data_IF_718600860698
#
_entry.id   IF_718600860698
#
_cell.length_a   1.000
_cell.length_b   1.000
_cell.length_c   1.000
_cell.angle_alpha   90.00
_cell.angle_beta   90.00
_cell.angle_gamma   90.00
#
_symmetry.space_group_name_H-M   'P 1'
#
loop_
_entity.id
_entity.type
_entity.pdbx_description
1 polymer ?
#
# COMPACT_ATOMS: atom_id res chain seq x y z
N UNK A 1 -15.73 -76.45 9.22
CA UNK A 1 -15.89 -75.19 8.53
C UNK A 1 -15.53 -73.98 8.81
N UNK A 2 -14.38 -73.87 8.94
CA UNK A 2 -13.29 -72.62 9.12
C UNK A 2 -13.25 -71.50 8.03
N UNK A 3 -13.59 -70.19 8.48
CA UNK A 3 -13.25 -69.29 7.71
C UNK A 3 -14.56 -68.49 8.19
N UNK A 4 -14.99 -66.99 8.32
CA UNK A 4 -13.71 -66.01 7.98
C UNK A 4 -13.82 -64.79 9.57
N UNK A 5 -12.37 -64.58 9.92
CA UNK A 5 -12.83 -63.37 10.99
C UNK A 5 -12.60 -62.02 9.78
N UNK A 6 -13.76 -61.49 10.64
CA UNK A 6 -14.07 -59.67 9.95
C UNK A 6 -12.97 -59.14 10.75
N UNK A 7 -11.36 -58.75 10.19
CA UNK A 7 -10.34 -57.97 10.57
C UNK A 7 -11.12 -56.75 9.81
N UNK A 8 -11.59 -54.91 10.65
CA UNK A 8 -11.94 -54.58 9.64
C UNK A 8 -10.55 -53.78 9.36
N UNK A 9 -10.74 -52.92 7.85
CA UNK A 9 -10.01 -52.32 7.33
C UNK A 9 -9.19 -50.98 8.35
N UNK A 10 -8.01 -51.08 8.67
CA UNK A 10 -7.76 -49.34 9.12
C UNK A 10 -8.12 -48.07 8.18
N UNK A 11 -9.05 -47.63 8.67
CA UNK A 11 -9.31 -46.07 8.45
C UNK A 11 -8.03 -45.92 7.64
N UNK A 12 -8.16 -45.54 6.35
CA UNK A 12 -7.55 -44.90 5.38
C UNK A 12 -6.82 -43.66 5.48
N UNK A 13 -5.55 -43.40 5.95
CA UNK A 13 -5.09 -42.63 6.36
C UNK A 13 -5.12 -40.93 5.01
N UNK A 14 -6.40 -40.66 5.40
CA UNK A 14 -6.52 -39.24 4.48
C UNK A 14 -5.80 -38.13 5.20
N UNK A 15 -4.07 -37.91 5.15
CA UNK A 15 -3.88 -36.87 5.04
C UNK A 15 -4.45 -35.92 5.69
N UNK A 16 -4.05 -34.72 7.08
CA UNK A 16 -3.95 -33.69 7.57
C UNK A 16 -4.21 -32.91 6.34
N UNK A 17 -5.00 -32.67 5.24
CA UNK A 17 -5.13 -31.57 4.39
C UNK A 17 -5.02 -30.31 5.02
N UNK A 18 -3.73 -29.65 5.09
CA UNK A 18 -3.26 -28.75 6.23
C UNK A 18 -4.26 -27.43 5.18
N UNK A 19 -4.86 -26.87 6.23
CA UNK A 19 -6.29 -26.25 6.14
C UNK A 19 -5.32 -25.02 5.19
N UNK A 20 -5.76 -24.74 3.58
CA UNK A 20 -5.29 -24.01 3.04
C UNK A 20 -5.10 -22.75 3.44
N UNK A 21 -3.84 -22.14 3.54
CA UNK A 21 -3.25 -20.88 4.45
C UNK A 21 -4.69 -19.82 3.22
N UNK A 22 -5.44 -19.46 4.15
CA UNK A 22 -6.74 -18.45 3.75
C UNK A 22 -5.81 -16.85 3.47
N UNK A 23 -6.12 -16.66 2.01
CA UNK A 23 -5.42 -15.52 1.60
C UNK A 23 -5.16 -14.36 2.60
N UNK A 24 -4.18 -14.27 3.36
CA UNK A 24 -3.57 -13.12 4.12
C UNK A 24 -3.68 -11.85 3.59
N UNK A 25 -4.71 -11.22 4.10
CA UNK A 25 -4.98 -9.37 3.22
C UNK A 25 -4.01 -8.91 2.27
N UNK A 26 -5.18 -9.15 1.18
CA UNK A 26 -5.01 -8.72 -0.23
C UNK A 26 -5.70 -7.34 0.38
N UNK A 27 -5.53 -6.50 1.06
CA UNK A 27 -5.65 -4.72 1.40
C UNK A 27 -4.65 -4.26 2.36
N UNK A 28 -3.73 -3.31 1.69
CA UNK A 28 -2.92 -2.64 2.39
C UNK A 28 -1.80 -2.03 1.28
N UNK A 29 -1.77 -2.27 0.22
CA UNK A 29 -0.38 -2.00 -0.32
C UNK A 29 -1.30 -0.88 -1.54
N UNK A 30 -1.76 -0.14 -0.84
CA UNK A 30 -2.52 0.64 -2.75
C UNK A 30 -2.47 2.28 -2.14
N UNK A 31 -2.33 2.34 -0.79
CA UNK A 31 -2.68 3.64 -0.51
C UNK A 31 -1.66 4.60 -0.18
N UNK A 32 -0.08 3.52 -0.03
CA UNK A 32 1.28 4.60 0.60
C UNK A 32 1.78 5.21 -0.70
N UNK A 33 1.15 5.09 -1.91
CA UNK A 33 2.35 5.35 -3.16
C UNK A 33 1.61 6.29 -4.14
N UNK A 34 0.17 6.59 -4.22
CA UNK A 34 -0.12 7.02 -4.77
C UNK A 34 0.17 8.94 -5.15
N UNK A 35 0.54 9.17 -6.36
CA UNK A 35 1.33 10.42 -6.58
C UNK A 35 0.06 11.56 -6.11
N UNK A 36 0.33 12.75 -5.20
CA UNK A 36 -0.22 13.38 -4.68
C UNK A 36 0.30 14.72 -4.36
N UNK A 37 -0.40 15.59 -5.63
CA UNK A 37 0.39 16.83 -5.70
C UNK A 37 -1.27 17.89 -5.20
N UNK A 38 -0.50 19.02 -4.66
CA UNK A 38 -1.36 20.33 -4.24
C UNK A 38 -0.89 21.26 -5.31
N UNK A 39 -2.29 22.15 -5.17
CA UNK A 39 -2.06 23.37 -5.84
C UNK A 39 -2.34 24.54 -4.93
N UNK A 40 -1.03 25.24 -4.48
CA UNK A 40 -1.31 26.84 -3.96
C UNK A 40 -1.62 27.57 -4.75
N UNK A 41 -2.59 28.62 -4.32
CA UNK A 41 -2.64 29.63 -5.20
C UNK A 41 -2.82 30.68 -3.94
N UNK A 42 -2.53 32.38 -4.87
CA UNK A 42 -2.52 33.52 -3.96
C UNK A 42 -0.97 33.63 -3.60
N UNK A 43 -0.35 33.42 -3.87
CA UNK A 43 1.08 33.52 -3.55
C UNK A 43 1.67 34.57 -3.68
N UNK A 44 2.46 35.83 -3.58
CA UNK A 44 3.19 36.54 -3.60
C UNK A 44 4.01 36.44 -4.57
N UNK A 45 4.29 37.58 -5.75
CA UNK A 45 5.28 36.91 -6.80
C UNK A 45 6.98 36.66 -6.19
N UNK A 46 6.91 37.25 -5.06
CA UNK A 46 8.48 36.81 -4.13
C UNK A 46 9.05 35.49 -3.76
N UNK A 47 7.55 34.44 -3.56
CA UNK A 47 7.29 33.73 -2.61
C UNK A 47 8.81 32.60 -3.24
N UNK A 48 9.52 32.08 -1.88
CA UNK A 48 10.55 31.14 -2.42
C UNK A 48 10.08 29.99 -2.38
N UNK A 49 10.66 28.29 -2.72
CA UNK A 49 10.63 27.68 -2.22
C UNK A 49 10.37 26.68 -1.00
N UNK A 50 10.95 28.00 0.28
CA UNK A 50 11.18 27.36 1.35
C UNK A 50 9.96 28.26 2.36
N UNK A 51 9.17 29.41 1.62
CA UNK A 51 7.71 29.52 2.30
C UNK A 51 7.10 28.55 2.14
N UNK A 52 6.81 27.46 0.81
CA UNK A 52 6.24 26.38 0.74
C UNK A 52 6.41 25.47 2.01
N UNK A 53 7.78 25.14 1.77
CA UNK A 53 8.33 23.82 2.23
C UNK A 53 7.94 24.00 3.70
N UNK A 54 8.45 24.72 4.16
CA UNK A 54 8.60 25.17 6.09
C UNK A 54 7.08 25.04 6.30
N UNK A 55 5.57 25.37 6.00
CA UNK A 55 3.98 25.10 6.92
C UNK A 55 4.12 23.86 5.99
N UNK A 56 4.30 23.06 5.17
CA UNK A 56 3.62 21.40 4.52
C UNK A 56 4.69 20.80 4.63
N UNK A 57 5.37 20.85 5.30
CA UNK A 57 6.53 19.68 5.64
C UNK A 57 6.06 19.06 7.19
N UNK A 58 5.47 19.59 7.92
CA UNK A 58 4.37 19.37 9.09
C UNK A 58 3.89 18.02 8.88
N UNK A 59 3.28 18.01 7.70
CA UNK A 59 2.09 16.98 7.08
C UNK A 59 2.63 15.95 6.36
N UNK A 60 4.05 15.96 5.94
CA UNK A 60 4.42 14.56 5.78
C UNK A 60 6.19 15.36 4.52
N UNK A 61 6.71 14.21 4.09
CA UNK A 61 8.22 14.73 3.62
C UNK A 61 7.32 14.89 2.11
N UNK A 62 8.15 16.18 1.45
CA UNK A 62 7.76 17.00 0.19
C UNK A 62 8.77 16.56 -0.80
N UNK A 63 7.99 15.95 -2.02
CA UNK A 63 8.91 15.28 -2.88
C UNK A 63 9.77 16.08 -4.05
N UNK A 64 8.42 17.41 -4.19
CA UNK A 64 9.06 18.15 -5.27
C UNK A 64 8.09 19.47 -4.89
N UNK A 65 8.65 20.85 -5.68
CA UNK A 65 8.12 22.27 -5.88
C UNK A 65 8.20 22.48 -7.39
N UNK A 66 7.11 23.09 -7.09
CA UNK A 66 7.55 23.69 -8.48
C UNK A 66 6.78 25.37 -8.28
N UNK A 67 7.71 26.44 -8.62
CA UNK A 67 6.96 27.75 -8.75
C UNK A 67 7.38 28.31 -9.98
N UNK A 68 5.95 28.57 -10.77
CA UNK A 68 6.05 28.82 -11.92
C UNK A 68 6.18 30.33 -12.02
N UNK A 69 7.49 30.50 -13.34
CA UNK A 69 8.36 31.92 -13.43
C UNK A 69 7.35 32.47 -14.70
N UNK A 70 7.54 33.97 -14.28
CA UNK A 70 6.86 34.76 -15.28
C UNK A 70 8.41 35.09 -16.38
N UNK A 71 8.04 33.82 -17.56
CA UNK A 71 9.13 34.01 -19.03
C UNK A 71 8.73 35.25 -19.75
N UNK A 72 7.53 36.18 -19.61
CA UNK A 72 7.64 37.05 -20.16
C UNK A 72 8.17 38.67 -20.02
N UNK A 73 7.94 38.52 -18.93
CA UNK A 73 8.28 39.88 -18.50
C UNK A 73 9.83 39.88 -17.76
N UNK A 74 10.83 40.39 -18.07
CA UNK A 74 12.00 40.43 -17.73
C UNK A 74 12.57 41.67 -17.26
#
# INVERSE_FOLDING_TARGET
MRGRSYSPSPPRGYSRRGRSPSPRGRSGGRARDLPTSLLVRNLRHDCRPEDIRRPFERYGPIKDIYLPKDYYTR
#
